data_IF_311184125405
#
_entry.id   IF_311184125405
#
_cell.length_a   1.000
_cell.length_b   1.000
_cell.length_c   1.000
_cell.angle_alpha   90.00
_cell.angle_beta   90.00
_cell.angle_gamma   90.00
#
_symmetry.space_group_name_H-M   'P 1'
#
loop_
_entity.id
_entity.type
_entity.pdbx_description
1 polymer ?
#
# COMPACT_ATOMS: atom_id res chain seq x y z
N UNK A 1 -10.34 -0.17 -30.41
CA UNK A 1 -9.85 1.21 -29.29
C UNK A 1 -9.23 0.53 -28.40
N UNK A 2 -7.41 0.59 -28.28
CA UNK A 2 -6.42 -0.03 -27.70
C UNK A 2 -6.06 0.81 -26.77
N UNK A 3 -6.84 1.14 -25.27
CA UNK A 3 -6.59 2.24 -24.57
C UNK A 3 -5.00 2.75 -24.26
N UNK A 4 -4.41 3.64 -24.14
CA UNK A 4 -2.71 3.94 -23.90
C UNK A 4 -2.33 3.52 -22.27
N UNK A 5 -3.15 3.06 -21.44
CA UNK A 5 -2.84 3.05 -20.38
C UNK A 5 -2.79 1.67 -20.11
N UNK A 6 -3.08 0.67 -20.70
CA UNK A 6 -2.92 -0.82 -19.84
C UNK A 6 -1.61 -1.14 -19.81
N UNK A 7 -1.26 -1.42 -18.27
CA UNK A 7 0.16 -2.07 -18.12
C UNK A 7 -0.23 -3.42 -18.63
N UNK A 8 0.44 -4.05 -19.29
CA UNK A 8 0.61 -5.14 -20.34
C UNK A 8 0.83 -6.75 -19.36
N UNK A 9 2.23 -6.11 -18.14
CA UNK A 9 2.64 -6.86 -17.76
C UNK A 9 1.62 -7.29 -16.33
N UNK A 10 0.83 -5.92 -15.81
CA UNK A 10 -0.15 -6.55 -15.24
C UNK A 10 -1.26 -7.70 -15.46
N UNK A 11 -1.81 -7.35 -16.72
CA UNK A 11 -2.51 -8.10 -17.47
C UNK A 11 -2.38 -9.41 -17.47
N UNK A 12 -1.08 -10.02 -18.45
CA UNK A 12 -0.26 -11.23 -18.28
C UNK A 12 -0.50 -11.73 -16.98
N UNK A 13 0.30 -11.02 -15.64
CA UNK A 13 0.68 -11.68 -14.54
C UNK A 13 -0.99 -12.29 -14.22
N UNK A 14 -1.86 -11.28 -14.13
CA UNK A 14 -3.78 -11.57 -13.90
C UNK A 14 -4.24 -12.42 -14.72
N UNK A 15 -3.63 -12.71 -15.63
CA UNK A 15 -4.31 -13.99 -16.51
C UNK A 15 -3.48 -15.26 -16.09
N UNK A 16 -2.37 -15.43 -15.91
CA UNK A 16 -1.88 -16.01 -15.37
C UNK A 16 -2.06 -17.08 -13.80
N UNK A 17 -1.85 -15.90 -12.74
CA UNK A 17 -2.89 -16.51 -11.53
C UNK A 17 -4.36 -16.36 -11.73
N UNK A 18 -5.12 -16.02 -12.65
CA UNK A 18 -6.44 -16.41 -12.89
C UNK A 18 -6.74 -15.28 -12.07
N UNK A 19 -6.86 -14.14 -11.71
CA UNK A 19 -7.14 -12.77 -11.22
C UNK A 19 -8.31 -12.32 -12.50
N UNK A 20 -9.42 -12.06 -12.04
CA UNK A 20 -10.16 -11.09 -12.59
C UNK A 20 -9.87 -9.59 -12.19
N UNK A 21 -8.93 -9.03 -13.63
CA UNK A 21 -8.92 -7.79 -13.75
C UNK A 21 -10.10 -6.68 -14.09
N UNK A 22 -10.35 -5.83 -13.02
CA UNK A 22 -11.44 -4.88 -13.09
C UNK A 22 -10.63 -3.71 -13.03
N UNK A 23 -11.41 -2.84 -13.95
CA UNK A 23 -11.05 -1.28 -14.13
C UNK A 23 -12.08 -0.36 -13.80
N UNK A 24 -11.94 0.78 -13.28
CA UNK A 24 -12.93 1.77 -13.17
C UNK A 24 -12.94 2.40 -14.52
N UNK A 25 -14.10 3.13 -14.81
CA UNK A 25 -14.70 3.23 -15.48
C UNK A 25 -14.53 4.99 -15.86
N UNK A 26 -13.96 5.52 -17.11
CA UNK A 26 -13.32 7.47 -16.91
C UNK A 26 -14.33 8.16 -15.98
N UNK A 27 -13.89 9.22 -15.73
CA UNK A 27 -14.50 10.13 -14.56
C UNK A 27 -16.00 9.61 -13.97
N UNK A 28 -15.58 8.35 -13.21
CA UNK A 28 -16.12 7.73 -11.96
C UNK A 28 -15.26 7.86 -11.06
N UNK A 29 -14.69 8.77 -9.98
CA UNK A 29 -14.27 8.80 -9.09
C UNK A 29 -14.87 7.63 -7.86
N UNK A 30 -16.13 7.49 -8.06
CA UNK A 30 -16.45 6.24 -7.16
C UNK A 30 -16.22 5.00 -6.77
N UNK A 31 -16.08 4.60 -8.24
CA UNK A 31 -15.48 2.93 -8.91
C UNK A 31 -14.64 2.70 -7.71
N UNK A 32 -13.50 3.52 -7.37
CA UNK A 32 -11.92 3.14 -6.63
C UNK A 32 -12.75 3.43 -5.28
N UNK A 33 -13.45 3.48 -4.69
CA UNK A 33 -13.35 3.74 -3.20
C UNK A 33 -13.33 3.06 -2.28
N UNK A 34 -13.47 1.41 -2.50
CA UNK A 34 -13.10 0.51 -1.73
C UNK A 34 -11.86 0.29 -1.75
N UNK A 35 -11.22 -0.16 -2.96
CA UNK A 35 -9.45 0.35 -2.76
C UNK A 35 -9.27 1.28 -2.78
N UNK A 36 -9.21 2.71 -2.74
CA UNK A 36 -8.99 4.22 -1.86
C UNK A 36 -8.67 3.61 -0.21
N UNK A 37 -9.85 3.00 0.01
CA UNK A 37 -9.91 2.75 1.50
C UNK A 37 -9.19 1.84 2.08
N UNK A 38 -8.96 0.78 1.28
CA UNK A 38 -8.16 -0.09 1.93
C UNK A 38 -6.38 -0.08 1.79
N UNK A 39 -6.07 0.55 0.48
CA UNK A 39 -5.04 1.16 0.28
C UNK A 39 -4.55 2.26 1.59
N UNK A 40 -5.74 3.20 2.07
CA UNK A 40 -5.29 3.79 2.99
C UNK A 40 -5.01 2.95 4.25
N UNK A 41 -6.38 2.74 4.87
CA UNK A 41 -5.90 1.50 5.73
C UNK A 41 -4.89 0.30 6.66
N UNK A 42 -4.52 -0.29 4.86
CA UNK A 42 -3.66 -1.27 5.04
C UNK A 42 -2.08 -1.01 4.60
N UNK A 43 -2.34 -0.06 3.60
CA UNK A 43 -0.65 0.57 3.19
C UNK A 43 -0.11 1.62 3.86
N UNK A 44 -1.23 2.73 3.35
CA UNK A 44 -0.73 3.75 4.47
C UNK A 44 -0.29 4.28 5.79
N UNK A 45 -1.62 3.83 6.32
CA UNK A 45 -1.36 3.87 7.64
C UNK A 45 -0.25 2.93 8.47
N UNK A 46 0.38 1.88 7.43
CA UNK A 46 1.32 0.89 7.94
C UNK A 46 2.82 1.46 7.64
N UNK A 47 3.04 2.00 6.44
CA UNK A 47 4.08 2.43 5.84
C UNK A 47 4.23 3.54 5.52
N UNK A 48 3.45 4.57 5.80
CA UNK A 48 3.13 6.23 5.71
C UNK A 48 3.06 6.30 3.68
N UNK A 49 3.78 7.52 3.66
CA UNK A 49 3.62 8.00 2.40
C UNK A 49 4.98 7.89 1.68
N UNK A 50 6.24 7.41 2.08
CA UNK A 50 7.39 7.64 1.53
C UNK A 50 7.21 6.54 0.10
N UNK A 51 8.27 6.77 -0.21
CA UNK A 51 8.60 5.71 -1.84
C UNK A 51 9.55 5.00 -1.67
N UNK A 52 9.07 3.45 -1.82
CA UNK A 52 9.93 2.43 -1.39
C UNK A 52 10.04 2.11 -2.75
N UNK A 53 11.54 1.72 -3.57
CA UNK A 53 11.61 0.83 -5.12
C UNK A 53 13.14 0.48 -4.91
N UNK A 54 13.62 0.13 -3.78
CA UNK A 54 14.65 -0.83 -3.68
C UNK A 54 14.15 -1.65 -3.43
N UNK A 55 14.86 -2.77 -3.97
CA UNK A 55 14.45 -4.56 -3.79
C UNK A 55 14.55 -4.56 -2.12
N UNK A 56 15.49 -4.30 -1.57
CA UNK A 56 15.70 -4.73 -0.09
C UNK A 56 14.51 -4.15 0.99
N UNK A 57 14.11 -2.85 0.53
CA UNK A 57 12.83 -2.02 1.12
C UNK A 57 11.68 -3.21 0.71
N UNK A 58 11.54 -3.70 -0.62
CA UNK A 58 10.18 -4.85 -1.20
C UNK A 58 10.05 -6.19 -0.35
N UNK A 59 11.73 -6.62 -0.38
CA UNK A 59 11.80 -7.57 0.43
C UNK A 59 11.14 -7.40 1.93
N UNK A 60 11.62 -6.44 2.60
CA UNK A 60 11.16 -6.45 4.02
C UNK A 60 9.37 -6.37 3.90
N UNK A 61 8.92 -5.41 3.57
CA UNK A 61 7.66 -5.20 3.14
C UNK A 61 7.05 -6.15 2.72
N UNK A 62 7.32 -6.83 1.82
CA UNK A 62 6.79 -8.55 1.43
C UNK A 62 7.11 -9.06 2.27
N UNK A 63 7.83 -9.58 3.04
CA UNK A 63 8.22 -10.55 4.28
C UNK A 63 6.79 -10.15 5.96
N UNK A 64 6.93 -8.19 5.83
CA UNK A 64 6.05 -7.71 6.99
C UNK A 64 4.80 -8.35 6.59
N UNK A 65 3.83 -8.10 5.40
CA UNK A 65 2.77 -8.50 4.62
C UNK A 65 2.36 -9.76 4.52
N UNK A 66 3.63 -10.51 4.81
CA UNK A 66 3.57 -12.40 4.34
C UNK A 66 3.61 -12.70 5.63
N UNK A 67 3.86 -12.29 7.14
CA UNK A 67 4.09 -12.82 7.99
C UNK A 67 3.29 -11.97 9.15
N UNK A 68 4.07 -11.55 10.06
CA UNK A 68 3.10 -10.85 11.45
C UNK A 68 2.15 -9.84 10.69
N UNK A 69 1.74 -8.76 9.95
CA UNK A 69 1.08 -7.87 9.11
C UNK A 69 -0.28 -9.17 9.12
N UNK A 70 -0.30 -9.98 8.25
CA UNK A 70 -1.03 -10.33 7.96
C UNK A 70 -1.59 -11.38 9.54
N UNK A 71 -0.91 -12.03 10.21
CA UNK A 71 -1.49 -12.41 11.54
C UNK A 71 -2.21 -11.31 12.32
N UNK A 72 -1.63 -10.85 12.82
CA UNK A 72 -2.15 -9.46 13.23
C UNK A 72 -3.56 -8.93 13.31
N UNK A 73 -3.30 -8.71 12.08
CA UNK A 73 -4.80 -8.26 11.26
C UNK A 73 -5.55 -9.10 11.47
N UNK A 74 -5.97 -10.39 10.87
CA UNK A 74 -6.88 -11.48 10.84
C UNK A 74 -6.87 -12.13 11.85
N UNK A 75 -6.13 -11.85 13.36
CA UNK A 75 -6.94 -12.86 14.75
C UNK A 75 -6.95 -11.73 15.80
N UNK A 76 -6.18 -10.45 15.40
CA UNK A 76 -6.54 -9.50 16.97
C UNK A 76 -6.79 -8.47 16.86
N UNK A 77 -6.88 -7.67 14.94
CA UNK A 77 -7.71 -6.57 14.67
C UNK A 77 -9.05 -6.91 14.14
N UNK A 78 -10.00 -6.03 15.40
CA UNK A 78 -11.02 -6.35 15.15
C UNK A 78 -11.76 -5.09 14.27
N UNK A 79 -12.71 -5.50 12.91
CA UNK A 79 -13.32 -4.37 12.28
C UNK A 79 -15.11 -4.26 12.15
N UNK A 80 -15.88 -3.27 12.08
CA UNK A 80 -16.94 -3.17 11.78
C UNK A 80 -17.45 -3.60 10.93
N UNK A 81 -18.66 -3.82 10.73
CA UNK A 81 -18.95 -3.99 8.71
C UNK A 81 -20.50 -3.39 8.70
N UNK A 82 -20.22 -2.69 8.06
CA UNK A 82 -21.88 -1.70 7.72
C UNK A 82 -23.08 -2.47 7.34
N UNK A 83 -23.82 -2.75 8.86
CA UNK A 83 -25.49 -3.41 8.72
C UNK A 83 -26.65 -2.72 7.93
N UNK A 84 -26.46 -1.32 8.18
CA UNK A 84 -27.41 -0.54 7.63
C UNK A 84 -27.23 0.75 7.44
N UNK A 85 -27.86 1.81 5.79
CA UNK A 85 -27.63 3.19 5.55
C UNK A 85 -28.45 3.41 5.29
N UNK A 86 -29.26 4.56 6.40
CA UNK A 86 -30.53 4.97 6.13
C UNK A 86 -29.84 6.02 5.36
N UNK A 87 -30.68 6.91 4.58
CA UNK A 87 -30.91 8.26 4.14
C UNK A 87 -32.34 8.85 4.43
N UNK A 88 -32.53 9.85 5.42
CA UNK A 88 -33.41 10.69 6.41
C UNK A 88 -32.91 12.14 5.45
N UNK A 89 -33.92 13.13 5.18
CA UNK A 89 -33.99 14.43 4.51
C UNK A 89 -32.65 15.00 4.39
N UNK A 90 -31.34 14.27 3.55
CA UNK A 90 -30.37 14.43 3.12
C UNK A 90 -29.33 14.06 3.95
N UNK A 91 -29.33 13.36 5.12
CA UNK A 91 -28.53 13.10 5.96
C UNK A 91 -28.22 11.64 5.75
N UNK A 92 -27.14 11.06 6.00
CA UNK A 92 -27.03 9.61 6.43
C UNK A 92 -26.45 8.97 7.31
N UNK A 93 -27.14 8.21 7.94
CA UNK A 93 -27.09 7.51 9.29
C UNK A 93 -26.32 6.05 9.00
N UNK A 94 -25.34 5.54 9.35
CA UNK A 94 -24.79 4.62 9.24
C UNK A 94 -25.03 3.53 10.60
N UNK A 95 -25.31 2.01 10.77
CA UNK A 95 -25.22 1.54 11.36
C UNK A 95 -24.24 -0.03 11.58
N UNK A 96 -23.20 -0.08 12.48
CA UNK A 96 -22.58 -1.05 11.77
C UNK A 96 -22.78 -2.29 13.00
N UNK A 97 -22.21 -3.44 12.80
CA UNK A 97 -22.32 -4.51 13.90
C UNK A 97 -21.31 -4.29 14.84
N UNK A 98 -21.30 -5.34 15.72
CA UNK A 98 -20.10 -5.55 16.55
C UNK A 98 -18.97 -5.98 16.08
N UNK A 99 -17.90 -5.29 17.03
CA UNK A 99 -16.11 -4.85 15.89
C UNK A 99 -15.88 -6.72 16.24
N UNK A 100 -15.76 -7.42 15.50
CA UNK A 100 -14.91 -8.85 15.27
C UNK A 100 -14.57 -8.77 14.29
N UNK A 101 -13.27 -9.74 14.64
CA UNK A 101 -11.69 -9.84 13.84
C UNK A 101 -11.95 -10.84 12.69
N UNK A 102 -11.49 -11.26 11.81
CA UNK A 102 -11.78 -11.75 10.62
C UNK A 102 -11.82 -13.32 10.82
N UNK A 103 -11.00 -13.84 12.01
CA UNK A 103 -11.14 -15.17 12.62
C UNK A 103 -12.92 -15.38 13.04
N UNK A 104 -12.92 -14.12 14.10
CA UNK A 104 -14.04 -14.87 14.77
C UNK A 104 -15.28 -14.82 13.96
N UNK A 105 -15.13 -14.26 12.70
CA UNK A 105 -16.33 -14.33 11.64
C UNK A 105 -16.12 -15.51 10.96
N UNK A 106 -15.09 -16.09 11.12
CA UNK A 106 -14.89 -17.50 9.94
C UNK A 106 -15.54 -18.61 11.00
N UNK A 107 -14.71 -18.52 12.67
CA UNK A 107 -15.53 -19.04 13.59
C UNK A 107 -16.99 -19.38 13.86
N UNK A 108 -18.01 -18.45 13.23
CA UNK A 108 -19.52 -18.03 13.66
C UNK A 108 -19.46 -19.09 12.37
N UNK A 109 -19.26 -18.66 11.30
CA UNK A 109 -19.97 -18.93 9.99
C UNK A 109 -20.56 -20.08 9.95
N UNK A 110 -21.52 -20.60 9.14
CA UNK A 110 -21.69 -22.15 9.26
C UNK A 110 -21.21 -23.13 7.95
N UNK A 111 -20.60 -22.00 6.93
CA UNK A 111 -20.37 -22.59 6.00
C UNK A 111 -18.98 -22.96 5.77
N UNK A 112 -18.34 -22.62 6.96
CA UNK A 112 -16.63 -23.30 7.07
C UNK A 112 -16.72 -24.69 7.94
N UNK A 113 -16.37 -25.62 6.55
CA UNK A 113 -15.67 -26.60 7.55
C UNK A 113 -15.29 -26.71 8.36
N UNK A 114 -15.58 -27.75 9.54
CA UNK A 114 -14.78 -27.99 11.28
C UNK A 114 -13.49 -28.49 11.59
N UNK A 115 -13.05 -28.74 10.20
CA UNK A 115 -11.29 -29.16 9.69
C UNK A 115 -10.86 -27.84 9.57
N UNK A 116 -11.37 -26.77 8.72
CA UNK A 116 -10.25 -25.69 8.99
C UNK A 116 -10.71 -24.75 10.23
N UNK A 117 -11.54 -24.99 10.91
CA UNK A 117 -12.06 -23.93 11.67
C UNK A 117 -11.33 -24.62 13.17
N UNK A 118 -10.48 -25.46 13.05
CA UNK A 118 -9.95 -26.54 14.55
C UNK A 118 -8.43 -26.18 13.89
N UNK A 119 -8.09 -26.11 12.58
CA UNK A 119 -6.52 -25.63 12.19
C UNK A 119 -6.18 -23.84 12.25
N UNK A 120 -7.16 -23.31 11.87
CA UNK A 120 -7.63 -21.58 12.47
C UNK A 120 -7.39 -21.56 14.48
N UNK A 121 -8.16 -22.14 14.82
CA UNK A 121 -7.89 -22.33 16.47
C UNK A 121 -6.89 -22.79 17.23
N UNK A 122 -5.93 -23.84 15.96
CA UNK A 122 -4.62 -24.25 16.98
C UNK A 122 -3.62 -23.11 15.98
N UNK A 123 -3.55 -22.23 15.20
CA UNK A 123 -2.91 -21.19 15.51
C UNK A 123 -3.29 -20.13 15.59
N UNK A 124 -4.27 -19.64 15.97
CA UNK A 124 -4.71 -18.83 17.06
C UNK A 124 -4.16 -19.11 18.57
N UNK A 125 -4.02 -19.94 19.10
CA UNK A 125 -3.73 -20.15 20.61
C UNK A 125 -2.12 -20.27 20.28
N UNK A 126 -1.22 -20.50 19.13
CA UNK A 126 0.03 -20.52 18.84
C UNK A 126 0.67 -19.14 18.98
N UNK A 127 -0.51 -17.63 18.40
CA UNK A 127 -0.04 -16.85 18.25
C UNK A 127 -0.22 -15.70 19.91
N UNK A 128 1.43 -14.93 19.65
CA UNK A 128 1.21 -13.93 21.12
C UNK A 128 0.75 -12.63 19.65
N UNK A 129 -0.06 -11.56 20.25
CA UNK A 129 -0.64 -10.67 19.94
C UNK A 129 0.85 -9.60 20.20
N UNK A 130 1.57 -9.77 21.72
CA UNK A 130 2.72 -8.26 21.80
C UNK A 130 3.72 -9.04 20.92
N UNK A 131 4.30 -10.20 20.78
CA UNK A 131 5.16 -10.52 20.06
C UNK A 131 4.60 -9.93 18.37
N UNK A 132 3.68 -10.27 17.85
CA UNK A 132 3.36 -9.96 16.55
C UNK A 132 3.70 -8.33 16.34
N UNK A 133 3.13 -7.54 17.65
CA UNK A 133 3.27 -6.06 17.21
C UNK A 133 4.49 -6.07 17.46
N UNK A 134 5.52 -6.35 18.61
CA UNK A 134 7.37 -6.08 18.68
C UNK A 134 7.71 -6.38 16.71
N UNK A 135 7.43 -7.23 16.56
CA UNK A 135 7.79 -7.95 14.99
C UNK A 135 7.59 -6.95 13.70
N UNK A 136 6.32 -6.60 14.08
CA UNK A 136 5.92 -4.96 13.13
C UNK A 136 6.79 -3.80 13.46
N UNK A 137 6.59 -3.96 14.44
CA UNK A 137 7.41 -3.05 14.77
C UNK A 137 9.36 -2.71 14.40
N UNK A 138 9.42 -3.50 14.77
CA UNK A 138 10.81 -3.99 14.25
C UNK A 138 10.98 -3.76 13.10
N UNK A 139 10.19 -4.47 12.00
CA UNK A 139 10.44 -4.41 10.94
C UNK A 139 9.76 -3.11 10.36
N UNK A 140 9.33 -2.13 10.47
CA UNK A 140 8.95 -0.63 10.11
C UNK A 140 10.74 0.17 10.50
N UNK A 141 10.96 -0.08 11.47
CA UNK A 141 12.42 0.67 11.77
C UNK A 141 13.22 0.06 10.78
N UNK A 142 13.39 -0.87 10.58
CA UNK A 142 14.78 -1.45 9.80
C UNK A 142 14.05 -0.97 8.37
N UNK A 143 12.88 -1.05 7.81
CA UNK A 143 12.55 -0.33 6.19
C UNK A 143 12.91 1.34 6.38
N UNK A 144 12.27 1.89 7.44
CA UNK A 144 12.82 3.21 7.62
C UNK A 144 14.25 3.25 7.61
N UNK A 145 15.18 2.92 8.21
CA UNK A 145 16.67 2.87 8.46
C UNK A 145 16.91 3.05 6.81
N UNK A 146 17.03 1.87 6.05
CA UNK A 146 17.08 1.25 4.58
C UNK A 146 16.71 2.77 3.94
N UNK A 147 15.53 3.38 4.03
CA UNK A 147 15.31 4.07 3.50
C UNK A 147 15.66 5.51 3.77
N UNK A 148 16.34 5.58 5.15
CA UNK A 148 17.01 6.92 5.32
C UNK A 148 18.71 6.83 4.81
N UNK A 149 18.99 5.19 4.79
CA UNK A 149 20.25 5.47 4.05
C UNK A 149 20.74 5.64 2.58
N UNK A 150 19.12 5.28 2.08
CA UNK A 150 19.02 4.94 0.45
C UNK A 150 18.66 7.03 0.24
N UNK A 151 18.42 7.81 0.98
CA UNK A 151 18.19 8.87 0.74
C UNK A 151 19.62 9.66 0.85
N UNK A 152 20.77 9.21 1.91
CA UNK A 152 21.54 9.95 2.79
C UNK A 152 22.47 9.62 1.52
N UNK A 153 22.84 8.50 0.53
CA UNK A 153 23.06 7.88 -0.60
C UNK A 153 23.33 8.62 -1.50
N UNK A 154 21.91 9.36 -1.82
CA UNK A 154 21.14 10.37 -2.80
C UNK A 154 21.94 11.53 -2.74
N UNK A 155 21.85 12.41 -1.42
CA UNK A 155 22.38 13.76 -1.07
C UNK A 155 24.05 13.69 -1.33
N UNK A 156 24.92 12.54 -1.24
CA UNK A 156 26.29 12.80 -1.49
C UNK A 156 26.46 13.02 -3.16
N UNK A 157 25.32 12.80 -3.93
CA UNK A 157 25.67 12.60 -5.28
C UNK A 157 24.70 14.25 -5.36
N UNK A 158 24.62 15.41 -5.12
CA UNK A 158 23.93 16.32 -6.07
C UNK A 158 23.79 16.26 -7.36
N UNK A 159 22.88 16.29 -7.74
CA UNK A 159 23.14 15.98 -9.29
C UNK A 159 23.52 16.91 -10.06
N UNK A 160 24.68 16.81 -10.46
CA UNK A 160 25.62 17.58 -11.28
C UNK A 160 24.68 17.49 -12.56
N UNK A 161 23.56 18.31 -12.91
CA UNK A 161 22.93 19.13 -14.02
C UNK A 161 24.04 18.93 -15.11
N UNK A 162 24.44 18.25 -16.09
CA UNK A 162 25.38 17.92 -17.23
C UNK A 162 24.47 19.19 -18.03
N UNK A 163 24.79 19.99 -17.82
CA UNK A 163 24.28 21.13 -18.27
C UNK A 163 24.91 21.13 -19.84
N UNK A 164 24.02 20.76 -20.97
CA UNK A 164 24.39 20.55 -22.31
C UNK A 164 25.56 21.05 -22.67
N UNK A 165 26.46 20.74 -22.74
CA UNK A 165 28.02 21.71 -23.38
C UNK A 165 27.25 22.67 -24.84
N UNK A 166 25.82 22.39 -25.09
CA UNK A 166 25.19 23.24 -26.22
C UNK A 166 24.70 24.45 -25.05
N UNK A 167 24.25 24.39 -23.79
CA UNK A 167 23.72 25.87 -23.43
C UNK A 167 24.84 26.43 -22.51
N UNK A 168 25.80 25.83 -21.86
CA UNK A 168 27.31 26.41 -21.44
C UNK A 168 27.65 27.39 -22.56
N UNK A 169 28.07 27.00 -24.41
CA UNK A 169 28.38 27.70 -25.36
C UNK A 169 27.55 28.87 -25.71
N UNK A 170 25.96 28.78 -25.09
CA UNK A 170 25.10 29.99 -25.39
C UNK A 170 25.60 30.84 -24.72
N UNK A 171 25.86 30.76 -23.07
CA UNK A 171 25.74 31.46 -22.12
C UNK A 171 27.10 32.05 -21.96
N UNK A 172 27.95 31.65 -22.55
CA UNK A 172 29.18 32.22 -22.72
C UNK A 172 29.47 33.06 -23.84
N UNK A 173 28.83 32.53 -24.64
CA UNK A 173 28.28 33.88 -25.88
C UNK A 173 27.96 35.06 -25.73
N UNK A 174 26.69 35.02 -25.07
CA UNK A 174 26.16 36.01 -24.36
C UNK A 174 26.52 37.14 -23.25
N UNK A 175 27.33 36.51 -22.24
CA UNK A 175 28.23 36.96 -21.80
C UNK A 175 29.19 38.10 -22.93
N UNK A 176 29.80 37.19 -23.86
CA UNK A 176 30.82 38.05 -24.46
C UNK A 176 30.38 39.33 -25.71
N UNK A 177 28.99 39.31 -25.44
CA UNK A 177 28.12 40.39 -26.11
C UNK A 177 27.60 41.36 -25.44
N UNK A 178 27.49 41.31 -23.97
CA UNK A 178 27.15 42.46 -23.04
C UNK A 178 26.13 42.55 -23.02
N UNK A 179 25.40 41.63 -22.77
CA UNK A 179 23.61 41.24 -22.98
C UNK A 179 23.49 40.94 -21.51
N UNK A 180 23.23 41.90 -20.82
CA UNK A 180 22.55 41.95 -19.32
C UNK A 180 20.65 42.03 -19.24
N UNK A 181 20.57 40.67 -18.79
CA UNK A 181 18.66 40.96 -19.02
C UNK A 181 18.19 41.83 -17.75
N UNK A 182 17.65 42.95 -17.79
CA UNK A 182 17.06 43.92 -16.95
C UNK A 182 15.92 42.72 -16.06
#
# INVERSE_FOLDING_TARGET
>A
MIHPFINWHLVRYCEEERIILSRSRPYRKNDNCFVEQKNSTHIRNVLGHLRYDTEKEIEIINDLYRNELRLYKNFFQPVMKLKEKIRDKGKVHRKYDTPKTPYQRIMESSYIPNTTKSRLKELYLSLNPAELKRGIEKKLKELYKVYQEKNNSQRVYPFKKQIPRSVTSYVTQQEQLGYTPK
#
